data_IF_431458359221
#
_entry.id   IF_431458359221
#
_cell.length_a   1.000
_cell.length_b   1.000
_cell.length_c   1.000
_cell.angle_alpha   90.00
_cell.angle_beta   90.00
_cell.angle_gamma   90.00
#
_symmetry.space_group_name_H-M   'P 1'
#
loop_
_entity.id
_entity.type
_entity.pdbx_description
1 polymer ?
#
# COMPACT_ATOMS: atom_id res chain seq x y z
N UNK A 1 0.48 -9.99 -3.05
CA UNK A 1 -0.78 -10.30 -2.85
C UNK A 1 -1.00 -10.35 -1.01
N UNK A 2 -2.53 -9.82 -0.45
CA UNK A 2 -2.26 -9.54 0.81
C UNK A 2 -4.15 -10.81 1.23
N UNK A 3 -3.84 -11.40 1.76
CA UNK A 3 -5.18 -12.11 2.59
C UNK A 3 -5.73 -11.80 3.59
N UNK A 4 -7.07 -11.60 3.40
CA UNK A 4 -7.46 -10.90 5.04
C UNK A 4 -7.38 -12.08 6.16
N UNK A 5 -7.10 -11.21 7.74
CA UNK A 5 -6.79 -12.25 8.03
C UNK A 5 -8.04 -13.22 8.81
N UNK A 6 -8.89 -12.79 8.53
CA UNK A 6 -10.41 -13.58 8.72
C UNK A 6 -10.62 -14.45 7.79
N UNK A 7 -9.95 -15.04 6.48
CA UNK A 7 -10.31 -15.90 5.47
C UNK A 7 -9.70 -16.93 6.53
N UNK A 8 -10.74 -18.23 5.84
CA UNK A 8 -10.05 -19.70 6.61
C UNK A 8 -8.96 -19.92 5.98
N UNK A 9 -8.84 -19.34 4.59
CA UNK A 9 -7.14 -19.85 3.71
C UNK A 9 -6.33 -18.95 4.30
N UNK A 10 -6.06 -17.60 4.99
CA UNK A 10 -4.94 -17.22 5.90
C UNK A 10 -3.77 -17.81 6.01
N UNK A 11 -4.12 -18.40 7.18
CA UNK A 11 -3.47 -20.09 7.39
C UNK A 11 -2.45 -20.31 6.16
N UNK A 12 -3.13 -20.89 4.82
CA UNK A 12 -2.05 -21.74 3.42
C UNK A 12 -1.33 -20.76 2.87
N UNK A 13 -1.05 -19.16 3.41
CA UNK A 13 -0.32 -18.12 2.59
C UNK A 13 0.57 -17.75 3.39
N UNK A 14 1.45 -17.86 3.50
CA UNK A 14 2.62 -17.19 4.38
C UNK A 14 3.83 -16.47 3.34
N UNK A 15 4.14 -16.74 2.48
CA UNK A 15 4.80 -16.15 1.19
C UNK A 15 4.80 -16.45 0.12
N UNK A 16 4.93 -15.77 -1.47
CA UNK A 16 4.44 -15.93 -2.46
C UNK A 16 4.26 -17.21 -3.39
N UNK A 17 5.58 -18.19 -2.57
CA UNK A 17 5.03 -19.60 -3.52
C UNK A 17 3.86 -20.35 -2.42
N UNK A 18 3.47 -19.93 -1.43
CA UNK A 18 2.88 -20.93 -1.18
C UNK A 18 1.39 -20.48 -2.60
N UNK A 19 1.40 -19.10 -2.57
CA UNK A 19 0.13 -18.76 -3.67
C UNK A 19 0.07 -19.39 -5.06
N UNK A 20 0.75 -20.03 -5.86
CA UNK A 20 0.75 -20.88 -6.77
C UNK A 20 0.21 -22.25 -6.03
N UNK A 21 0.55 -22.82 -4.89
CA UNK A 21 0.57 -23.78 -4.09
C UNK A 21 -0.83 -23.98 -4.10
N UNK A 22 -1.39 -23.30 -3.44
CA UNK A 22 -2.89 -23.48 -2.80
C UNK A 22 -3.88 -22.26 -3.98
N UNK A 23 -3.67 -21.82 -5.00
CA UNK A 23 -4.48 -20.53 -5.81
C UNK A 23 -3.63 -21.16 -6.98
N UNK A 24 -3.56 -22.07 -8.02
CA UNK A 24 -3.01 -21.88 -9.16
C UNK A 24 -2.78 -21.22 -10.42
N UNK A 25 -2.38 -20.62 -10.88
CA UNK A 25 -2.63 -19.59 -12.49
C UNK A 25 -3.00 -18.06 -11.58
N UNK A 26 -3.14 -17.91 -10.55
CA UNK A 26 -3.71 -16.66 -9.61
C UNK A 26 -2.66 -15.39 -10.24
N UNK A 27 -1.24 -15.52 -9.76
CA UNK A 27 0.02 -14.98 -9.98
C UNK A 27 0.23 -14.25 -11.62
N UNK A 28 0.15 -15.44 -12.39
CA UNK A 28 -0.11 -15.22 -14.19
C UNK A 28 -1.46 -14.36 -14.29
N UNK A 29 -2.81 -14.48 -13.92
CA UNK A 29 -3.99 -13.90 -14.16
C UNK A 29 -3.78 -12.50 -13.70
N UNK A 30 -3.15 -12.12 -12.63
CA UNK A 30 -2.63 -10.52 -11.88
C UNK A 30 -2.16 -10.11 -13.48
N UNK A 31 -0.87 -10.70 -13.45
CA UNK A 31 0.05 -10.24 -14.13
C UNK A 31 -0.27 -9.78 -15.36
N UNK A 32 -1.25 -10.66 -15.86
CA UNK A 32 -1.70 -10.62 -17.37
C UNK A 32 -2.98 -9.22 -17.23
N UNK A 33 -3.59 -9.12 -16.34
CA UNK A 33 -4.56 -8.19 -15.91
C UNK A 33 -3.99 -6.55 -16.04
N UNK A 34 -2.97 -6.90 -15.10
CA UNK A 34 -1.99 -5.49 -15.18
C UNK A 34 -1.51 -5.12 -16.33
N UNK A 35 -0.95 -6.15 -17.36
CA UNK A 35 -0.30 -5.70 -18.62
C UNK A 35 -1.21 -5.33 -19.67
N UNK A 36 -2.32 -5.75 -19.68
CA UNK A 36 -3.27 -5.62 -20.07
C UNK A 36 -4.65 -4.53 -20.55
N UNK A 37 -4.52 -4.45 -19.22
CA UNK A 37 -5.73 -3.50 -18.61
C UNK A 37 -6.03 -2.00 -19.40
N UNK A 38 -4.91 -1.23 -19.87
CA UNK A 38 -5.32 -0.05 -20.64
C UNK A 38 -5.07 -0.32 -22.27
N UNK A 39 -4.57 -1.76 -22.85
CA UNK A 39 -4.77 -1.69 -23.95
C UNK A 39 -6.38 -1.29 -24.23
N UNK A 40 -7.19 -1.63 -23.95
CA UNK A 40 -8.82 -1.12 -24.98
C UNK A 40 -8.81 0.69 -24.46
N UNK A 41 -7.97 1.56 -23.69
CA UNK A 41 -7.90 2.63 -23.73
C UNK A 41 -6.88 3.76 -24.96
N UNK A 42 -6.63 2.39 -25.85
CA UNK A 42 -5.04 2.57 -26.43
C UNK A 42 -3.90 2.63 -26.45
N UNK A 43 -3.38 2.37 -24.73
CA UNK A 43 -2.18 2.55 -24.27
C UNK A 43 -1.64 1.57 -24.60
N UNK A 44 0.23 1.24 -24.92
CA UNK A 44 0.61 0.05 -24.71
C UNK A 44 0.37 -0.42 -23.39
N UNK A 45 0.56 -2.32 -23.61
CA UNK A 45 1.30 -2.53 -22.49
C UNK A 45 1.78 -2.45 -21.36
N UNK A 46 1.55 -2.78 -20.15
CA UNK A 46 2.72 -2.19 -18.95
C UNK A 46 3.28 -3.19 -19.21
N UNK A 47 4.82 -3.07 -18.81
CA UNK A 47 6.17 -3.78 -18.01
C UNK A 47 6.28 -3.71 -17.04
N UNK A 48 6.82 -4.80 -16.38
CA UNK A 48 7.06 -5.00 -15.11
C UNK A 48 8.66 -4.99 -14.69
N UNK A 49 9.20 -4.38 -13.78
CA UNK A 49 10.45 -4.52 -12.49
C UNK A 49 10.57 -6.41 -12.45
N UNK A 50 11.78 -6.46 -11.65
CA UNK A 50 11.89 -7.81 -11.30
C UNK A 50 11.85 -9.01 -12.04
N UNK A 51 12.13 -8.79 -13.15
CA UNK A 51 11.91 -9.75 -13.99
C UNK A 51 10.36 -10.52 -14.18
N UNK A 52 9.78 -9.77 -14.19
CA UNK A 52 8.10 -9.94 -14.59
C UNK A 52 8.01 -11.00 -13.25
N UNK A 53 8.43 -11.06 -12.51
CA UNK A 53 8.14 -12.10 -10.74
C UNK A 53 7.45 -11.58 -10.26
N UNK A 54 7.01 -11.75 -9.13
CA UNK A 54 6.02 -11.11 -7.70
C UNK A 54 7.37 -11.43 -6.69
N UNK A 55 7.50 -10.56 -6.17
CA UNK A 55 8.61 -10.35 -4.90
C UNK A 55 7.96 -11.50 -3.74
N UNK A 56 8.94 -11.84 -2.80
CA UNK A 56 8.56 -12.27 -1.50
C UNK A 56 8.07 -11.11 -0.56
N UNK A 57 7.58 -11.99 0.45
CA UNK A 57 6.82 -11.04 1.36
C UNK A 57 7.75 -10.05 2.09
N UNK A 58 9.30 -10.29 2.42
CA UNK A 58 10.03 -9.60 2.85
C UNK A 58 10.49 -8.71 2.15
N UNK A 59 10.81 -8.74 0.95
CA UNK A 59 10.70 -7.47 -0.14
C UNK A 59 9.77 -6.73 -0.26
N UNK A 60 8.75 -7.05 -0.29
CA UNK A 60 6.95 -6.23 0.06
C UNK A 60 7.18 -5.50 1.38
N UNK A 61 7.61 -6.02 2.21
CA UNK A 61 7.46 -5.60 4.19
C UNK A 61 8.20 -4.50 3.70
N UNK A 62 9.37 -4.56 3.48
CA UNK A 62 10.63 -3.27 3.23
C UNK A 62 10.05 -2.30 2.05
N UNK A 63 9.25 -2.42 1.21
CA UNK A 63 8.96 -1.26 0.05
C UNK A 63 7.82 -0.92 0.74
N UNK A 64 7.00 -1.03 1.74
CA UNK A 64 6.00 -0.82 2.67
C UNK A 64 6.37 0.20 4.02
N UNK A 65 7.80 -0.64 4.19
CA UNK A 65 8.33 0.50 5.79
C UNK A 65 8.82 1.92 4.29
N UNK A 66 9.64 1.11 3.52
CA UNK A 66 10.38 2.79 2.78
C UNK A 66 9.16 3.83 2.06
N UNK A 67 8.19 3.57 1.91
CA UNK A 67 7.04 3.95 1.49
C UNK A 67 5.97 4.69 2.98
N UNK A 68 5.47 3.93 3.83
CA UNK A 68 5.52 4.51 5.27
C UNK A 68 6.33 5.73 5.55
N UNK A 69 7.83 5.52 5.63
CA UNK A 69 8.85 6.10 6.29
C UNK A 69 8.44 7.62 5.46
N UNK A 70 8.37 7.64 3.66
CA UNK A 70 8.04 8.78 3.03
C UNK A 70 6.72 9.55 3.15
N UNK A 71 5.75 8.69 3.49
CA UNK A 71 4.79 9.32 4.20
C UNK A 71 4.70 10.21 5.01
N UNK A 72 5.43 9.32 6.42
CA UNK A 72 5.70 10.33 7.76
C UNK A 72 6.17 11.16 7.41
N UNK A 73 7.51 11.28 6.97
CA UNK A 73 7.95 13.11 6.43
C UNK A 73 7.12 13.84 5.15
N UNK A 74 6.20 13.36 4.78
CA UNK A 74 5.28 14.41 4.16
C UNK A 74 4.61 14.60 5.03
N UNK A 75 3.82 14.17 5.83
CA UNK A 75 2.66 14.01 6.56
C UNK A 75 2.99 15.17 7.94
N UNK A 76 4.60 15.27 8.10
CA UNK A 76 5.18 16.15 9.34
C UNK A 76 5.78 17.36 8.54
N UNK A 77 5.47 17.46 7.15
CA UNK A 77 6.13 18.55 6.80
C UNK A 77 7.70 18.55 6.46
N UNK A 78 8.11 17.55 6.64
CA UNK A 78 9.75 17.53 6.82
C UNK A 78 10.19 17.49 5.27
N UNK A 79 9.12 17.42 4.67
CA UNK A 79 9.56 17.40 2.67
C UNK A 79 8.32 18.19 2.25
N UNK A 80 8.13 18.20 1.17
CA UNK A 80 7.60 19.43 0.17
C UNK A 80 6.60 18.53 -0.22
N UNK A 81 5.06 18.84 -0.29
CA UNK A 81 3.93 17.66 -0.51
C UNK A 81 3.74 17.99 -2.27
N UNK A 82 4.85 19.06 -3.19
CA UNK A 82 4.39 19.11 -4.49
C UNK A 82 2.99 19.42 -4.66
N UNK A 83 2.20 18.87 -5.60
CA UNK A 83 1.02 18.99 -5.97
C UNK A 83 -0.05 18.13 -5.23
N UNK A 84 0.17 17.47 -3.72
CA UNK A 84 -0.68 16.74 -3.17
C UNK A 84 -1.41 18.29 -1.70
N UNK A 85 -2.81 17.54 -1.62
CA UNK A 85 -3.58 18.38 -0.71
C UNK A 85 -3.25 17.69 0.88
N UNK A 86 -2.59 18.54 1.89
CA UNK A 86 -2.58 17.68 2.77
C UNK A 86 -3.87 18.62 4.03
N UNK A 87 -4.61 19.41 3.72
CA UNK A 87 -5.60 19.69 3.91
C UNK A 87 -6.31 19.06 5.26
N UNK A 88 -6.81 17.51 4.61
CA UNK A 88 -7.80 16.75 5.56
C UNK A 88 -6.75 16.08 6.86
N UNK A 89 -5.52 15.70 6.97
CA UNK A 89 -4.47 15.48 7.82
C UNK A 89 -4.47 16.29 9.01
N UNK A 90 -4.28 17.47 8.36
CA UNK A 90 -4.08 18.76 9.21
C UNK A 90 -5.22 19.22 10.34
N UNK A 91 -6.34 19.27 9.40
CA UNK A 91 -7.69 19.85 10.64
C UNK A 91 -7.89 18.24 11.34
N UNK A 92 -7.66 17.04 11.28
CA UNK A 92 -8.10 16.41 12.27
C UNK A 92 -6.73 16.55 13.39
N UNK A 93 -5.51 16.74 12.69
CA UNK A 93 -4.10 17.16 13.93
C UNK A 93 -4.58 18.38 14.72
N UNK A 94 -5.33 19.21 13.69
CA UNK A 94 -5.58 21.09 15.06
C UNK A 94 -6.91 20.21 16.00
N UNK A 95 -7.88 19.53 15.56
CA UNK A 95 -8.65 19.52 16.20
C UNK A 95 -8.62 18.60 17.01
N UNK A 96 -7.56 17.80 16.96
CA UNK A 96 -6.89 16.96 18.21
C UNK A 96 -6.48 17.58 19.32
N UNK A 97 -5.28 18.46 19.13
CA UNK A 97 -4.56 19.07 19.33
C UNK A 97 -5.03 20.23 20.25
N UNK A 98 -6.36 21.04 19.93
CA UNK A 98 -7.42 21.63 20.73
C UNK A 98 -8.38 21.07 21.53
N UNK A 99 -8.80 20.17 21.01
CA UNK A 99 -9.61 18.95 22.27
C UNK A 99 -8.69 18.75 23.61
N UNK A 100 -7.24 18.08 23.30
CA UNK A 100 -6.09 17.67 24.31
C UNK A 100 -5.70 19.32 25.28
N UNK A 101 -5.84 19.86 24.61
CA UNK A 101 -5.18 21.29 25.28
C UNK A 101 -6.34 22.29 26.53
N UNK A 102 -7.75 21.92 25.66
CA UNK A 102 -9.19 22.12 26.64
C UNK A 102 -9.14 20.93 27.54
N UNK A 103 -8.93 20.03 27.38
CA UNK A 103 -8.89 18.83 28.66
C UNK A 103 -8.24 19.22 29.65
N UNK A 104 -7.17 19.35 29.09
CA UNK A 104 -5.80 20.00 30.05
C UNK A 104 -5.80 21.43 31.28
N UNK A 105 -6.72 22.20 30.43
CA UNK A 105 -7.06 23.29 31.36
C UNK A 105 -8.20 23.68 32.09
N UNK A 106 -9.12 22.21 31.70
CA UNK A 106 -10.43 22.26 32.88
C UNK A 106 -10.11 21.20 33.86
N UNK A 107 -9.06 20.58 34.02
CA UNK A 107 -8.66 19.80 35.24
C UNK A 107 -7.13 20.67 36.45
#
# INVERSE_FOLDING_TARGET
MEVATDDPSASLVSDIDDVEKHFPGTLTAIRDWFRDYKIPDGKPANKFGLGNKAASKDYALKVITETNESWAKLVTRSISPGELSLLYVFVASLVRRKKQKFCLFYR
#
